data_IF_171286948206
#
_entry.id   IF_171286948206
#
_cell.length_a   1.000
_cell.length_b   1.000
_cell.length_c   1.000
_cell.angle_alpha   90.00
_cell.angle_beta   90.00
_cell.angle_gamma   90.00
#
_symmetry.space_group_name_H-M   'P 1'
#
loop_
_entity.id
_entity.type
_entity.pdbx_description
1 polymer ?
#
# COMPACT_ATOMS: atom_id res chain seq x y z
N UNK A 1 23.40 4.37 -3.55
CA UNK A 1 23.85 5.64 -2.35
C UNK A 1 25.27 5.95 -2.71
N UNK A 2 24.66 7.78 -2.44
CA UNK A 2 25.62 8.61 -2.46
C UNK A 2 26.98 8.80 -1.25
N UNK A 3 26.92 7.55 -0.67
CA UNK A 3 27.96 7.64 0.14
C UNK A 3 29.41 8.19 -0.23
N UNK A 4 29.69 7.92 -1.30
CA UNK A 4 31.04 8.14 -1.39
C UNK A 4 31.31 9.43 -1.54
N UNK A 5 30.78 10.41 -1.72
CA UNK A 5 31.07 11.95 -1.27
C UNK A 5 31.28 11.15 0.29
N UNK A 6 31.29 10.88 0.68
CA UNK A 6 31.77 10.86 2.33
C UNK A 6 33.32 10.43 2.75
N UNK A 7 34.28 9.82 1.23
CA UNK A 7 35.42 9.24 0.81
C UNK A 7 35.98 10.16 0.20
N UNK A 8 35.35 11.82 -0.39
CA UNK A 8 36.46 12.70 -0.87
C UNK A 8 37.34 13.20 0.19
N UNK A 9 39.02 13.20 -0.09
CA UNK A 9 39.30 14.49 0.64
C UNK A 9 39.56 15.86 0.60
N UNK A 10 39.06 16.13 0.08
CA UNK A 10 38.83 17.51 -0.17
C UNK A 10 37.19 17.73 -0.56
N UNK A 11 36.73 18.60 0.63
CA UNK A 11 35.15 18.77 1.09
C UNK A 11 35.23 20.41 0.97
N UNK A 12 34.01 21.01 0.94
CA UNK A 12 33.83 22.17 1.72
C UNK A 12 32.51 21.69 2.67
N UNK A 13 32.92 22.68 3.92
CA UNK A 13 31.60 22.68 5.10
C UNK A 13 29.98 22.31 4.47
N UNK A 14 29.43 23.34 3.58
CA UNK A 14 28.41 22.85 2.26
C UNK A 14 28.00 21.92 1.99
N UNK A 15 29.31 21.12 1.23
CA UNK A 15 29.42 19.81 0.64
C UNK A 15 29.38 18.64 2.06
N UNK A 16 29.92 18.91 3.03
CA UNK A 16 29.62 18.39 4.25
C UNK A 16 27.97 18.15 4.46
N UNK A 17 27.49 19.41 5.16
CA UNK A 17 26.31 19.15 5.13
C UNK A 17 25.09 18.57 4.18
N UNK A 18 25.71 19.01 2.95
CA UNK A 18 24.66 17.74 1.94
C UNK A 18 25.00 16.33 2.03
N UNK A 19 26.15 16.22 2.44
CA UNK A 19 26.32 14.80 2.15
C UNK A 19 25.39 14.29 3.80
N UNK A 20 25.66 14.69 4.72
CA UNK A 20 24.77 14.35 5.90
C UNK A 20 23.28 14.07 5.82
N UNK A 21 22.72 15.21 5.45
CA UNK A 21 21.41 15.14 4.83
C UNK A 21 21.06 14.00 3.75
N UNK A 22 21.57 14.16 2.71
CA UNK A 22 21.73 12.67 1.59
C UNK A 22 21.54 11.34 2.54
N UNK A 23 22.37 11.32 3.29
CA UNK A 23 22.27 10.14 4.58
C UNK A 23 21.11 9.84 5.23
N UNK A 24 20.89 11.13 5.69
CA UNK A 24 19.61 10.63 6.62
C UNK A 24 18.26 10.55 5.97
N UNK A 25 18.06 11.28 4.53
CA UNK A 25 17.04 10.89 3.51
C UNK A 25 17.55 9.42 2.82
N UNK A 26 18.28 9.11 2.75
CA UNK A 26 18.29 7.80 2.03
C UNK A 26 17.93 6.55 3.42
N UNK A 27 18.54 7.02 4.75
CA UNK A 27 17.35 5.74 5.55
C UNK A 27 16.21 6.16 5.73
N UNK A 28 15.69 7.28 6.26
CA UNK A 28 14.03 7.17 6.14
C UNK A 28 13.61 6.87 4.87
N UNK A 29 14.07 7.13 3.66
CA UNK A 29 13.23 6.26 2.33
C UNK A 29 13.53 4.97 2.05
N UNK A 30 14.64 4.15 3.08
CA UNK A 30 14.55 3.07 3.25
C UNK A 30 13.84 2.23 4.20
N UNK A 31 13.24 3.06 5.47
CA UNK A 31 12.62 2.87 6.54
C UNK A 31 11.40 2.74 5.77
N UNK A 32 10.91 3.60 5.35
CA UNK A 32 9.81 4.09 4.72
C UNK A 32 8.86 2.98 3.16
N UNK A 33 9.90 2.50 2.54
CA UNK A 33 9.98 1.39 2.07
C UNK A 33 9.72 0.19 2.44
N UNK A 34 10.54 -0.38 3.86
CA UNK A 34 10.12 -1.20 5.01
C UNK A 34 8.94 -1.58 5.21
N UNK A 35 8.28 0.02 5.64
CA UNK A 35 6.95 0.14 5.75
C UNK A 35 5.98 -0.31 5.57
N UNK A 36 6.25 0.71 3.92
CA UNK A 36 5.18 -0.13 2.92
C UNK A 36 5.39 -1.63 2.40
N UNK A 37 6.15 -2.17 2.31
CA UNK A 37 6.16 -3.65 2.52
C UNK A 37 5.49 -4.38 2.98
N UNK A 38 6.07 -4.15 4.73
CA UNK A 38 4.89 -4.77 5.76
C UNK A 38 3.60 -4.43 5.71
N UNK A 39 3.12 -3.05 5.06
CA UNK A 39 1.57 -2.88 4.95
C UNK A 39 1.01 -3.57 3.82
N UNK A 40 2.07 -3.72 2.83
CA UNK A 40 1.38 -4.43 1.52
C UNK A 40 0.94 -6.21 1.97
N UNK A 41 1.72 -6.53 2.79
CA UNK A 41 1.91 -7.82 3.17
C UNK A 41 1.00 -8.24 4.18
N UNK A 42 0.57 -7.11 4.67
CA UNK A 42 -0.63 -7.48 5.75
C UNK A 42 -1.81 -7.12 4.94
N UNK A 43 -2.27 -6.05 4.10
CA UNK A 43 -2.79 -5.99 3.62
C UNK A 43 -3.56 -7.62 2.43
N UNK A 44 -2.63 -8.08 1.91
CA UNK A 44 -2.62 -9.35 0.95
C UNK A 44 -3.10 -10.87 2.16
N UNK A 45 -2.68 -10.34 3.39
CA UNK A 45 -3.02 -11.81 4.68
C UNK A 45 -4.72 -10.78 5.16
N UNK A 46 -4.91 -9.73 5.08
CA UNK A 46 -6.58 -9.66 5.52
C UNK A 46 -6.88 -9.79 4.52
N UNK A 47 -6.57 -9.84 3.15
CA UNK A 47 -7.71 -9.87 2.05
C UNK A 47 -7.81 -11.47 1.77
N UNK A 48 -7.04 -12.37 2.08
CA UNK A 48 -6.73 -13.70 2.17
C UNK A 48 -7.84 -14.65 3.08
N UNK A 49 -7.70 -13.46 4.44
CA UNK A 49 -8.66 -13.89 5.56
C UNK A 49 -10.09 -13.43 5.21
N UNK A 50 -9.92 -12.71 4.66
CA UNK A 50 -11.51 -12.25 4.31
C UNK A 50 -12.04 -13.48 3.49
N UNK A 51 -11.39 -13.80 2.44
CA UNK A 51 -11.73 -14.73 1.36
C UNK A 51 -12.10 -16.01 2.10
N UNK A 52 -11.08 -16.40 2.96
CA UNK A 52 -11.25 -17.68 3.37
C UNK A 52 -12.59 -17.48 4.64
N UNK A 53 -13.48 -16.63 4.93
CA UNK A 53 -13.96 -16.26 5.62
C UNK A 53 -15.62 -16.43 5.10
N UNK A 54 -15.41 -15.78 3.92
CA UNK A 54 -16.59 -15.60 3.10
C UNK A 54 -16.67 -16.92 2.61
N UNK A 55 -15.68 -17.87 2.39
CA UNK A 55 -15.56 -19.03 1.28
C UNK A 55 -16.85 -19.90 1.72
N UNK A 56 -16.83 -20.36 3.03
CA UNK A 56 -18.31 -20.97 3.69
C UNK A 56 -18.89 -20.75 2.84
N UNK A 57 -19.48 -19.49 2.55
CA UNK A 57 -21.15 -18.93 2.43
C UNK A 57 -21.30 -19.62 0.99
N UNK A 58 -20.39 -20.67 0.22
CA UNK A 58 -20.69 -20.79 -1.16
C UNK A 58 -20.24 -22.05 -1.53
N UNK A 59 -20.87 -22.38 -2.23
CA UNK A 59 -21.23 -24.25 -2.78
C UNK A 59 -20.17 -24.23 -3.41
N UNK A 60 -19.66 -23.41 -4.60
CA UNK A 60 -18.74 -23.72 -5.56
C UNK A 60 -17.46 -22.55 -5.01
N UNK A 61 -16.61 -23.19 -6.23
CA UNK A 61 -15.34 -22.56 -6.48
C UNK A 61 -15.84 -21.49 -7.25
N UNK A 62 -16.45 -21.64 -8.17
CA UNK A 62 -16.37 -20.96 -9.63
C UNK A 62 -17.25 -19.66 -8.99
N UNK A 63 -18.58 -20.13 -8.02
CA UNK A 63 -19.43 -18.81 -7.35
C UNK A 63 -18.24 -17.94 -6.86
N UNK A 64 -18.08 -18.44 -5.59
CA UNK A 64 -16.98 -17.42 -5.15
C UNK A 64 -15.96 -16.88 -5.54
N UNK A 65 -15.28 -17.02 -6.74
CA UNK A 65 -13.89 -16.48 -7.25
C UNK A 65 -15.27 -15.50 -8.08
N UNK A 66 -16.38 -15.51 -8.64
CA UNK A 66 -16.88 -14.63 -9.69
C UNK A 66 -17.66 -13.52 -8.61
N UNK A 67 -18.23 -13.57 -7.25
CA UNK A 67 -18.43 -13.32 -6.25
C UNK A 67 -17.33 -11.96 -6.07
N UNK A 68 -16.14 -12.91 -5.52
CA UNK A 68 -15.02 -11.66 -5.42
C UNK A 68 -14.63 -10.89 -6.13
N UNK A 69 -14.38 -11.59 -7.93
CA UNK A 69 -14.14 -10.42 -8.89
C UNK A 69 -14.77 -9.20 -8.79
N UNK A 70 -16.89 -9.68 -8.56
CA UNK A 70 -17.49 -8.54 -9.16
C UNK A 70 -18.00 -7.89 -7.97
N UNK A 71 -16.98 -7.96 -6.63
CA UNK A 71 -17.21 -7.35 -5.38
C UNK A 71 -15.99 -6.17 -5.41
N UNK A 72 -14.78 -6.91 -6.49
CA UNK A 72 -13.14 -5.94 -5.98
C UNK A 72 -13.78 -5.12 -7.58
N UNK A 73 -14.46 -5.48 -8.73
CA UNK A 73 -15.00 -4.45 -9.70
C UNK A 73 -15.31 -3.21 -8.60
N UNK A 74 -16.78 -3.59 -8.23
CA UNK A 74 -17.64 -2.69 -7.49
C UNK A 74 -16.59 -1.65 -6.45
N UNK A 75 -16.05 -2.50 -5.72
CA UNK A 75 -14.99 -1.15 -4.88
C UNK A 75 -14.12 -0.39 -5.91
N UNK A 76 -13.80 -0.76 -6.98
CA UNK A 76 -12.56 -0.30 -7.52
C UNK A 76 -13.22 0.85 -8.80
N UNK A 77 -14.84 0.56 -8.85
CA UNK A 77 -16.07 1.56 -9.13
C UNK A 77 -15.89 2.96 -8.23
N UNK A 78 -16.54 2.29 -7.09
CA UNK A 78 -16.64 3.28 -5.89
C UNK A 78 -15.42 4.46 -5.20
N UNK A 79 -14.34 3.77 -5.25
CA UNK A 79 -13.40 4.28 -4.87
C UNK A 79 -12.83 5.23 -6.54
N UNK A 80 -13.62 4.79 -7.27
CA UNK A 80 -12.99 6.50 -8.19
C UNK A 80 -13.89 6.91 -9.18
N UNK A 81 -15.18 6.78 -8.33
CA UNK A 81 -16.59 7.77 -8.62
C UNK A 81 -16.65 9.10 -7.76
N UNK A 82 -17.54 10.15 -8.05
CA UNK A 82 -17.08 11.33 -7.40
C UNK A 82 -18.43 10.57 -6.03
N UNK A 83 -17.94 11.21 -4.78
CA UNK A 83 -18.74 10.96 -3.37
C UNK A 83 -20.26 11.56 -4.11
N UNK A 84 -20.54 12.06 -4.45
CA UNK A 84 -22.06 13.07 -5.02
C UNK A 84 -22.29 11.42 -5.74
N UNK A 85 -22.01 10.69 -6.54
CA UNK A 85 -22.71 9.35 -7.26
C UNK A 85 -22.75 8.54 -6.36
N UNK A 86 -22.19 7.94 -5.06
CA UNK A 86 -22.00 7.24 -3.97
C UNK A 86 -23.97 7.45 -3.75
N UNK A 87 -24.72 6.13 -3.78
CA UNK A 87 -26.26 6.49 -2.92
C UNK A 87 -25.71 5.77 -2.37
N UNK A 88 -26.44 6.61 -0.59
CA UNK A 88 -26.52 6.06 0.50
C UNK A 88 -27.27 5.08 0.57
N UNK A 89 -26.53 4.29 1.82
CA UNK A 89 -27.11 3.09 1.63
C UNK A 89 -28.28 2.98 2.90
N UNK A 90 -29.56 3.17 2.34
CA UNK A 90 -30.64 3.05 3.43
C UNK A 90 -31.04 1.50 3.81
N UNK A 91 -30.40 0.99 5.02
CA UNK A 91 -31.17 0.17 5.69
C UNK A 91 -32.73 0.50 5.71
N UNK A 92 -33.18 -0.31 4.97
CA UNK A 92 -34.80 -0.01 5.23
C UNK A 92 -34.09 -1.74 6.70
N UNK A 93 -35.19 -0.83 7.96
CA UNK A 93 -35.52 -1.41 9.32
C UNK A 93 -36.58 -2.43 8.94
#
# INVERSE_FOLDING_TARGET
MKHWITFLHKRSHATQRLGKLANTLTFEVEAKALELQNAKLNLERFETQICNKIAGNYSDQSEFENAVSSAKHKADLWNNEPIASHKPHTVKQ
#
